data_IF_665346287492
#
_entry.id   IF_665346287492
#
_cell.length_a   1.000
_cell.length_b   1.000
_cell.length_c   1.000
_cell.angle_alpha   90.00
_cell.angle_beta   90.00
_cell.angle_gamma   90.00
#
_symmetry.space_group_name_H-M   'P 1'
#
loop_
_entity.id
_entity.type
_entity.pdbx_description
1 polymer ?
#
# COMPACT_ATOMS: atom_id res chain seq x y z
N UNK A 1 -26.01 -2.14 -76.59
CA UNK A 1 -26.65 -0.38 -77.10
C UNK A 1 -25.97 0.26 -76.17
N UNK A 2 -24.74 0.61 -76.71
CA UNK A 2 -24.27 2.13 -77.29
C UNK A 2 -25.02 3.34 -76.72
N UNK A 3 -24.62 4.25 -76.68
CA UNK A 3 -22.69 4.42 -76.95
C UNK A 3 -22.84 6.38 -76.58
N UNK A 4 -22.11 6.97 -75.61
CA UNK A 4 -21.11 7.94 -76.35
C UNK A 4 -22.13 9.21 -75.05
N UNK A 5 -21.18 10.28 -74.93
CA UNK A 5 -19.98 10.50 -75.15
C UNK A 5 -19.41 11.48 -73.52
N UNK A 6 -18.39 11.51 -73.31
CA UNK A 6 -17.00 12.36 -72.73
C UNK A 6 -17.37 13.83 -73.15
N UNK A 7 -17.64 14.94 -72.36
CA UNK A 7 -16.27 16.11 -72.93
C UNK A 7 -16.23 16.48 -71.26
N UNK A 8 -14.92 17.15 -71.17
CA UNK A 8 -14.48 17.67 -69.70
C UNK A 8 -14.04 19.28 -69.72
N UNK A 9 -14.00 19.67 -68.55
CA UNK A 9 -13.20 21.22 -68.06
C UNK A 9 -14.03 21.90 -67.96
N UNK A 10 -13.95 23.26 -67.19
CA UNK A 10 -12.55 23.67 -66.57
C UNK A 10 -13.09 24.74 -65.58
N UNK A 11 -12.36 25.13 -64.40
CA UNK A 11 -12.31 25.33 -63.05
C UNK A 11 -12.41 27.40 -63.54
N UNK A 12 -13.07 28.27 -62.86
CA UNK A 12 -12.23 29.43 -61.80
C UNK A 12 -12.57 29.44 -61.08
N UNK A 13 -12.55 30.42 -59.85
CA UNK A 13 -13.01 30.82 -58.56
C UNK A 13 -13.12 32.27 -58.87
N UNK A 14 -14.03 32.88 -58.03
CA UNK A 14 -13.36 33.98 -56.76
C UNK A 14 -14.80 34.67 -56.77
N UNK A 15 -15.02 34.53 -54.64
CA UNK A 15 -15.37 35.23 -53.75
C UNK A 15 -16.34 36.27 -53.70
N UNK A 16 -17.09 36.10 -52.30
CA UNK A 16 -17.87 36.99 -51.58
C UNK A 16 -19.24 36.81 -51.14
N UNK A 17 -20.05 36.96 -49.96
CA UNK A 17 -19.43 36.61 -48.58
C UNK A 17 -20.58 36.78 -47.23
N UNK A 18 -20.30 35.86 -46.27
CA UNK A 18 -21.71 36.66 -45.29
C UNK A 18 -22.52 35.99 -45.37
N UNK A 19 -23.59 35.46 -44.30
CA UNK A 19 -23.43 35.03 -42.94
C UNK A 19 -24.78 34.04 -42.56
N UNK A 20 -24.00 33.56 -41.57
CA UNK A 20 -25.04 33.00 -40.40
C UNK A 20 -26.18 32.27 -40.41
N UNK A 21 -25.77 30.75 -40.10
CA UNK A 21 -26.61 30.51 -38.83
C UNK A 21 -26.09 28.85 -38.73
N UNK A 22 -25.32 28.18 -38.07
CA UNK A 22 -25.34 26.82 -37.79
C UNK A 22 -25.39 26.35 -36.34
N UNK A 23 -26.93 25.83 -36.13
CA UNK A 23 -26.73 25.62 -34.62
C UNK A 23 -25.95 24.40 -34.37
N UNK A 24 -24.92 24.32 -33.81
CA UNK A 24 -24.30 23.09 -33.46
C UNK A 24 -24.83 22.62 -32.34
N UNK A 25 -25.73 21.65 -32.14
CA UNK A 25 -26.29 21.24 -30.85
C UNK A 25 -24.75 20.58 -30.21
N UNK A 26 -23.85 20.97 -29.23
CA UNK A 26 -23.20 20.44 -28.17
C UNK A 26 -23.91 19.26 -27.14
N UNK A 27 -23.84 17.89 -28.25
CA UNK A 27 -24.28 17.09 -27.33
C UNK A 27 -23.07 16.63 -26.29
N UNK A 28 -23.21 17.42 -25.21
CA UNK A 28 -22.02 16.88 -24.19
C UNK A 28 -22.56 15.90 -23.22
N UNK A 29 -22.33 14.96 -23.56
CA UNK A 29 -22.44 13.58 -23.48
C UNK A 29 -20.63 13.88 -22.32
N UNK A 30 -20.80 14.92 -20.98
CA UNK A 30 -19.69 14.95 -20.31
C UNK A 30 -19.49 13.67 -20.05
N UNK A 31 -18.51 13.06 -20.32
CA UNK A 31 -17.38 11.84 -19.91
C UNK A 31 -16.91 12.16 -18.83
N UNK A 32 -17.64 12.26 -17.54
CA UNK A 32 -17.15 12.09 -16.15
C UNK A 32 -15.62 11.18 -16.68
N UNK A 33 -14.79 11.43 -16.26
CA UNK A 33 -13.00 10.92 -16.39
C UNK A 33 -13.66 9.71 -15.65
N UNK A 34 -14.22 8.24 -15.86
CA UNK A 34 -14.03 7.56 -14.87
C UNK A 34 -12.31 6.91 -14.92
N UNK A 35 -12.32 6.93 -13.75
CA UNK A 35 -11.18 6.99 -12.82
C UNK A 35 -9.98 5.54 -13.85
N UNK A 36 -9.00 6.16 -14.49
CA UNK A 36 -8.12 5.93 -14.94
C UNK A 36 -8.01 4.21 -14.38
N UNK A 37 -8.08 3.02 -15.43
CA UNK A 37 -7.20 1.93 -13.97
C UNK A 37 -5.97 1.67 -14.42
N UNK A 38 -5.54 3.07 -14.07
CA UNK A 38 -4.02 2.61 -13.19
C UNK A 38 -3.64 3.03 -11.87
N UNK A 39 -2.69 2.30 -11.31
CA UNK A 39 -1.76 2.25 -10.07
C UNK A 39 -1.50 4.09 -9.94
N UNK A 40 -2.18 4.19 -8.84
CA UNK A 40 -2.17 5.40 -8.09
C UNK A 40 -0.79 5.66 -7.62
N UNK A 41 -0.20 6.41 -7.90
CA UNK A 41 1.34 7.17 -7.58
C UNK A 41 1.99 7.13 -6.40
N UNK A 42 2.93 6.91 -5.41
CA UNK A 42 2.75 6.80 -4.03
C UNK A 42 2.62 8.49 -3.43
N UNK A 43 2.60 9.64 -3.93
CA UNK A 43 1.52 10.82 -3.75
C UNK A 43 0.68 10.81 -3.66
N UNK A 44 -0.60 10.22 -4.52
CA UNK A 44 -1.49 9.71 -4.87
C UNK A 44 -1.86 8.90 -3.55
N UNK A 45 -1.05 7.87 -2.92
CA UNK A 45 -1.87 6.95 -2.33
C UNK A 45 -1.87 7.84 -0.69
N UNK A 46 -0.41 8.17 -0.63
CA UNK A 46 -0.60 9.16 0.55
C UNK A 46 -1.17 10.25 0.77
N UNK A 47 -1.69 10.70 -0.17
CA UNK A 47 -2.87 11.92 -0.79
C UNK A 47 -4.45 11.39 -0.09
N UNK A 48 -4.29 9.95 -0.38
CA UNK A 48 -5.57 9.53 -0.32
C UNK A 48 -5.81 8.83 1.04
N UNK A 49 -4.25 8.27 1.52
CA UNK A 49 -4.51 7.73 3.11
C UNK A 49 -4.06 9.07 4.11
N UNK A 50 -3.88 10.59 3.69
CA UNK A 50 -4.11 11.51 4.77
C UNK A 50 -5.90 11.71 4.62
N UNK A 51 -6.47 12.16 3.34
CA UNK A 51 -7.48 12.33 3.37
C UNK A 51 -8.60 10.78 4.58
N UNK A 52 -8.34 10.10 4.22
CA UNK A 52 -9.25 8.87 5.21
C UNK A 52 -8.71 9.39 6.53
N UNK A 53 -7.62 9.46 7.02
CA UNK A 53 -7.27 10.24 7.95
C UNK A 53 -7.89 11.79 8.73
N UNK A 54 -8.28 12.29 7.86
CA UNK A 54 -9.08 13.15 8.33
C UNK A 54 -10.49 13.48 8.53
N UNK A 55 -10.98 12.81 7.73
CA UNK A 55 -12.52 12.42 7.72
C UNK A 55 -12.29 10.63 8.82
N UNK A 56 -11.54 10.14 9.29
CA UNK A 56 -12.10 9.56 10.44
C UNK A 56 -11.38 10.45 11.98
N UNK A 57 -10.74 11.54 12.17
CA UNK A 57 -10.74 12.40 12.81
C UNK A 57 -11.58 13.28 13.21
N UNK A 58 -12.46 14.11 12.00
CA UNK A 58 -13.50 14.64 11.81
C UNK A 58 -14.64 13.79 12.61
N UNK A 59 -14.89 12.83 12.16
CA UNK A 59 -15.87 11.62 12.32
C UNK A 59 -15.53 11.25 14.65
N UNK A 60 -14.70 11.26 14.74
CA UNK A 60 -14.14 10.70 15.95
C UNK A 60 -14.62 11.78 17.07
N UNK A 61 -14.38 13.38 16.82
CA UNK A 61 -14.62 14.30 17.09
C UNK A 61 -15.95 14.77 17.33
N UNK A 62 -16.44 14.37 16.57
CA UNK A 62 -17.96 14.36 16.08
C UNK A 62 -18.64 13.96 16.96
N UNK A 63 -17.96 12.27 17.69
CA UNK A 63 -18.65 11.39 18.69
C UNK A 63 -18.19 12.19 20.05
N UNK A 64 -17.31 12.94 20.09
CA UNK A 64 -16.66 13.04 21.72
C UNK A 64 -15.40 12.74 21.70
N UNK A 65 -14.40 12.41 20.62
CA UNK A 65 -13.20 11.42 21.16
C UNK A 65 -12.09 12.33 20.04
N UNK A 66 -11.20 12.71 20.38
CA UNK A 66 -9.98 13.11 20.27
C UNK A 66 -9.26 12.18 19.18
N UNK A 67 -8.85 12.52 17.89
CA UNK A 67 -8.34 11.33 17.18
C UNK A 67 -7.30 12.80 16.06
N UNK A 68 -5.96 12.28 15.91
CA UNK A 68 -5.35 13.14 15.49
C UNK A 68 -4.74 12.56 13.91
N UNK A 69 -5.02 13.54 12.74
CA UNK A 69 -4.17 13.20 11.64
C UNK A 69 -2.64 12.86 11.63
N UNK A 70 -2.71 11.61 11.59
CA UNK A 70 -1.41 11.45 11.93
C UNK A 70 -0.91 10.52 9.94
N UNK A 71 0.60 10.59 9.85
CA UNK A 71 1.17 10.05 8.33
C UNK A 71 1.57 9.02 8.70
N UNK A 72 1.17 8.17 8.00
CA UNK A 72 1.47 6.69 8.35
C UNK A 72 2.94 6.76 7.30
N UNK A 73 4.09 6.46 8.18
CA UNK A 73 5.57 6.78 8.22
C UNK A 73 5.47 5.67 6.29
N UNK A 74 6.73 6.20 5.58
CA UNK A 74 7.18 5.43 4.63
C UNK A 74 7.88 4.54 5.01
N UNK A 75 6.98 2.99 4.82
CA UNK A 75 7.52 2.00 4.81
C UNK A 75 8.85 1.33 3.90
N UNK A 76 9.27 2.49 3.33
CA UNK A 76 10.59 2.18 2.37
C UNK A 76 11.93 1.41 2.69
N UNK A 77 11.81 1.28 4.06
CA UNK A 77 12.53 -0.36 4.56
C UNK A 77 12.30 -1.30 3.38
N UNK A 78 14.05 -1.42 2.28
CA UNK A 78 13.55 -2.71 1.99
C UNK A 78 13.13 -4.01 2.67
N UNK A 79 12.89 -4.72 1.52
CA UNK A 79 11.87 -5.65 2.09
C UNK A 79 13.03 -7.56 1.21
N UNK A 80 13.21 -8.26 2.45
CA UNK A 80 13.59 -9.45 1.96
C UNK A 80 12.76 -10.53 2.41
N UNK A 81 12.06 -11.06 2.03
CA UNK A 81 11.23 -12.00 2.16
C UNK A 81 11.72 -13.36 1.99
N UNK A 82 12.44 -13.33 1.71
CA UNK A 82 12.96 -14.96 0.85
C UNK A 82 14.29 -15.30 2.11
N UNK A 83 15.46 -14.13 1.92
CA UNK A 83 16.34 -14.20 2.19
C UNK A 83 17.23 -12.60 2.30
N UNK A 84 17.91 -12.44 2.98
CA UNK A 84 19.15 -11.43 2.39
C UNK A 84 19.77 -11.41 1.49
N UNK A 85 19.97 -10.45 0.62
CA UNK A 85 20.09 -10.91 -0.89
C UNK A 85 20.80 -9.63 -1.17
N UNK A 86 21.55 -8.57 -0.39
CA UNK A 86 21.97 -7.79 -1.08
C UNK A 86 23.37 -7.03 0.50
N UNK A 87 24.62 -7.56 -0.35
CA UNK A 87 25.37 -7.62 1.26
C UNK A 87 25.73 -6.07 1.12
N UNK A 88 25.84 -5.16 0.59
CA UNK A 88 25.96 -3.67 0.33
C UNK A 88 24.93 -3.08 1.81
N UNK A 89 23.44 -3.79 1.63
CA UNK A 89 22.38 -3.45 2.57
C UNK A 89 22.59 -4.19 3.76
N UNK A 90 23.64 -5.08 4.12
CA UNK A 90 23.82 -5.90 5.34
C UNK A 90 24.76 -5.17 6.04
N UNK A 91 25.37 -4.52 5.60
CA UNK A 91 27.10 -4.10 5.71
C UNK A 91 26.04 -2.85 6.28
N UNK A 92 25.59 -1.93 5.84
CA UNK A 92 24.81 -1.04 6.13
C UNK A 92 23.57 -0.85 7.23
N UNK A 93 22.92 -2.16 7.01
CA UNK A 93 21.84 -1.62 7.94
C UNK A 93 21.27 -3.35 8.86
N UNK A 94 22.43 -4.17 8.86
CA UNK A 94 22.28 -5.74 9.02
C UNK A 94 20.83 -6.36 8.64
N UNK A 95 20.05 -6.63 9.64
CA UNK A 95 18.61 -7.47 9.20
C UNK A 95 17.54 -5.80 9.58
N UNK A 96 18.04 -4.45 9.77
CA UNK A 96 17.26 -3.25 9.69
C UNK A 96 16.41 -3.10 10.83
N UNK A 97 17.39 -3.94 12.62
CA UNK A 97 17.06 -3.65 13.73
C UNK A 97 17.17 -2.31 14.19
N UNK A 98 17.49 -1.14 13.64
CA UNK A 98 17.78 0.02 14.11
C UNK A 98 16.54 0.88 13.58
N UNK A 99 16.30 0.40 12.28
CA UNK A 99 14.87 0.75 11.69
C UNK A 99 13.82 0.63 12.71
N UNK A 100 13.42 -0.58 12.74
CA UNK A 100 12.31 -1.58 13.47
C UNK A 100 12.31 -0.97 14.79
N UNK A 101 13.28 -0.37 15.82
CA UNK A 101 13.43 0.18 16.66
C UNK A 101 12.99 2.20 16.44
N UNK A 102 13.78 2.34 15.70
CA UNK A 102 13.21 3.65 15.37
C UNK A 102 11.38 3.56 14.78
N UNK A 103 11.22 2.53 14.10
CA UNK A 103 9.42 2.18 13.99
C UNK A 103 8.77 1.99 15.28
N UNK A 104 9.43 1.20 16.20
CA UNK A 104 8.98 0.89 17.46
C UNK A 104 8.68 2.34 18.10
N UNK A 105 9.46 3.09 18.31
CA UNK A 105 9.80 4.72 18.98
C UNK A 105 8.57 5.23 18.61
N UNK A 106 7.97 5.40 17.02
CA UNK A 106 7.28 6.01 16.44
C UNK A 106 5.89 5.64 16.50
N UNK A 107 5.81 4.23 16.72
CA UNK A 107 4.88 3.76 17.33
C UNK A 107 4.11 3.79 18.55
N UNK A 108 4.99 4.27 19.67
CA UNK A 108 5.19 4.40 21.01
C UNK A 108 4.67 6.02 21.47
N UNK A 109 5.14 7.31 20.35
CA UNK A 109 4.78 8.36 19.97
C UNK A 109 3.89 8.59 19.68
N UNK A 110 3.33 7.59 18.80
CA UNK A 110 1.62 8.18 18.30
C UNK A 110 0.75 8.44 19.42
N UNK A 111 0.15 9.65 18.98
CA UNK A 111 -0.51 10.74 19.65
C UNK A 111 -1.74 9.65 19.89
N UNK A 112 -2.25 9.10 19.09
CA UNK A 112 -3.67 8.14 19.18
C UNK A 112 -3.49 6.78 20.13
N UNK A 113 -2.16 6.60 19.97
CA UNK A 113 -1.70 5.42 20.99
C UNK A 113 -1.38 5.68 22.00
N UNK A 114 -1.11 6.76 22.44
CA UNK A 114 -0.55 7.45 23.63
C UNK A 114 -1.98 7.60 24.21
N UNK A 115 -2.94 8.12 23.83
CA UNK A 115 -4.55 9.05 24.00
C UNK A 115 -5.22 7.30 24.43
N UNK A 116 -5.27 6.60 23.30
CA UNK A 116 -6.22 5.03 23.97
C UNK A 116 -4.97 4.74 25.26
N UNK A 117 -4.16 4.44 25.61
CA UNK A 117 -3.57 4.30 26.62
C UNK A 117 -3.77 4.35 27.95
N UNK A 118 -4.50 5.81 28.08
CA UNK A 118 -4.35 6.52 29.23
C UNK A 118 -6.37 6.54 29.46
N UNK A 119 -6.84 6.06 28.48
CA UNK A 119 -8.32 6.21 28.91
C UNK A 119 -8.70 4.82 29.68
N UNK A 120 -9.64 4.69 30.61
CA UNK A 120 -10.22 3.70 31.34
C UNK A 120 -10.76 2.59 30.69
N UNK A 121 -11.15 1.13 31.06
CA UNK A 121 -11.31 0.31 30.30
C UNK A 121 -12.53 0.74 29.25
N UNK A 122 -13.41 1.49 29.89
CA UNK A 122 -14.93 1.76 29.91
C UNK A 122 -14.87 2.78 28.10
N UNK A 123 -14.15 4.21 28.77
CA UNK A 123 -13.69 4.58 27.98
C UNK A 123 -13.11 4.48 26.91
N UNK A 124 -12.24 3.32 26.85
CA UNK A 124 -11.18 2.60 25.57
C UNK A 124 -12.17 2.14 24.49
N UNK A 125 -13.31 1.22 25.09
CA UNK A 125 -14.24 0.68 24.31
C UNK A 125 -15.17 1.67 24.07
N UNK A 126 -15.87 2.40 24.52
CA UNK A 126 -16.49 3.65 23.67
C UNK A 126 -15.46 4.25 22.90
N UNK A 127 -14.66 4.54 22.94
CA UNK A 127 -13.75 5.04 21.33
C UNK A 127 -13.33 3.96 20.42
N UNK A 128 -13.54 2.92 21.12
CA UNK A 128 -12.85 1.52 20.11
C UNK A 128 -14.27 1.79 18.94
N UNK A 129 -15.43 1.53 20.28
CA UNK A 129 -16.78 1.50 19.10
C UNK A 129 -16.84 2.50 18.53
N UNK A 130 -16.85 3.50 18.71
CA UNK A 130 -16.68 4.92 17.89
C UNK A 130 -15.93 4.85 16.45
N UNK A 131 -14.61 4.23 16.43
CA UNK A 131 -13.21 4.08 15.41
C UNK A 131 -14.16 3.32 14.52
N UNK A 132 -14.21 1.52 15.23
CA UNK A 132 -14.41 0.30 14.40
C UNK A 132 -15.70 0.00 14.47
N UNK A 133 -16.87 0.50 14.74
CA UNK A 133 -18.21 -0.05 15.12
C UNK A 133 -18.02 -1.45 16.83
N UNK A 134 -18.95 -1.63 16.68
CA UNK A 134 -19.03 -2.21 17.73
C UNK A 134 -18.76 -3.53 17.69
N UNK A 135 -19.10 -4.16 16.65
CA UNK A 135 -18.37 -5.80 16.44
C UNK A 135 -18.29 -5.72 15.48
N UNK A 136 -17.49 -6.49 14.38
CA UNK A 136 -16.99 -6.56 13.23
C UNK A 136 -17.83 -7.71 12.43
N UNK A 137 -19.15 -6.95 12.13
CA UNK A 137 -20.34 -7.31 11.30
C UNK A 137 -20.63 -6.73 10.23
N UNK A 138 -21.46 -6.90 9.22
CA UNK A 138 -22.27 -6.62 8.07
C UNK A 138 -21.15 -6.69 6.85
N UNK A 139 -19.62 -6.56 6.80
CA UNK A 139 -18.73 -6.73 6.35
C UNK A 139 -17.77 -7.83 6.10
N UNK A 140 -17.55 -8.83 5.06
CA UNK A 140 -17.38 -10.33 5.35
C UNK A 140 -16.45 -10.40 3.86
N UNK A 141 -15.65 -10.99 3.92
CA UNK A 141 -14.49 -11.57 2.40
C UNK A 141 -13.75 -12.39 2.66
N UNK A 142 -14.05 -13.50 2.17
CA UNK A 142 -13.09 -14.81 2.01
C UNK A 142 -11.78 -13.85 1.23
N UNK A 143 -10.39 -14.27 1.90
CA UNK A 143 -9.32 -14.01 1.27
C UNK A 143 -8.64 -14.98 0.72
N UNK A 144 -7.60 -14.54 -0.42
CA UNK A 144 -7.02 -15.43 -1.17
C UNK A 144 -6.26 -16.27 -0.49
N UNK A 145 -5.86 -16.44 0.85
CA UNK A 145 -5.14 -17.07 1.92
C UNK A 145 -6.12 -17.87 2.54
N UNK A 146 -7.56 -17.68 2.15
CA UNK A 146 -8.23 -19.41 2.40
C UNK A 146 -9.21 -18.44 4.02
N UNK A 147 -8.55 -17.57 4.93
CA UNK A 147 -9.35 -17.01 5.65
C UNK A 147 -10.39 -15.82 5.67
N UNK A 148 -11.33 -15.97 6.49
CA UNK A 148 -12.54 -14.69 6.34
C UNK A 148 -12.64 -13.42 6.57
N UNK A 149 -12.08 -12.21 6.40
CA UNK A 149 -11.81 -11.59 6.94
C UNK A 149 -13.12 -10.10 7.45
N UNK A 150 -13.66 -10.08 8.50
CA UNK A 150 -14.76 -9.29 8.96
C UNK A 150 -14.53 -8.00 9.46
N UNK A 151 -15.24 -6.82 9.00
CA UNK A 151 -15.05 -5.86 9.71
C UNK A 151 -16.56 -5.59 9.60
N UNK A 152 -16.62 -4.14 10.62
CA UNK A 152 -17.91 -3.51 10.56
C UNK A 152 -18.18 -2.84 9.31
N UNK A 153 -19.44 -2.70 9.04
CA UNK A 153 -20.25 -1.54 8.15
C UNK A 153 -19.97 0.08 8.87
N UNK A 154 -20.35 -0.22 10.54
CA UNK A 154 -20.60 0.84 11.13
C UNK A 154 -19.12 1.62 11.91
N UNK A 155 -18.99 2.96 12.45
CA UNK A 155 -18.01 3.37 13.09
C UNK A 155 -17.18 4.67 11.63
N UNK A 156 -16.23 5.37 12.66
CA UNK A 156 -15.64 6.52 12.07
C UNK A 156 -14.43 5.99 10.85
N UNK A 157 -13.77 4.50 10.26
CA UNK A 157 -13.26 3.68 9.66
C UNK A 157 -13.89 3.51 8.66
N UNK A 158 -15.31 3.02 8.83
CA UNK A 158 -16.14 2.76 7.87
C UNK A 158 -17.19 4.01 7.35
N UNK A 159 -17.47 4.51 7.99
CA UNK A 159 -18.08 6.16 7.41
C UNK A 159 -16.47 7.34 6.61
N UNK A 160 -15.70 6.99 7.11
CA UNK A 160 -14.46 7.78 6.14
C UNK A 160 -14.87 6.85 4.81
N UNK A 161 -14.69 5.74 4.78
CA UNK A 161 -14.14 4.61 3.70
C UNK A 161 -15.71 5.15 2.65
N UNK A 162 -16.80 4.73 3.41
CA UNK A 162 -17.79 4.91 2.22
C UNK A 162 -18.12 6.37 1.68
N UNK A 163 -17.65 7.73 2.65
CA UNK A 163 -17.55 9.01 2.14
C UNK A 163 -15.97 8.97 0.95
N UNK A 164 -15.04 8.33 1.12
CA UNK A 164 -14.08 8.19 0.39
C UNK A 164 -14.14 7.32 -1.21
N UNK A 165 -14.83 6.56 -0.86
CA UNK A 165 -14.59 5.47 -1.67
C UNK A 165 -15.94 4.94 -2.48
N UNK A 166 -17.30 5.41 -1.66
CA UNK A 166 -18.08 5.16 -2.35
C UNK A 166 -18.92 3.98 -1.39
N UNK A 167 -19.06 2.67 -1.88
CA UNK A 167 -19.66 1.48 -1.34
C UNK A 167 -18.25 0.80 -1.16
N UNK A 168 -18.95 0.85 0.51
CA UNK A 168 -18.09 0.01 1.37
C UNK A 168 -18.10 -1.16 1.34
N UNK A 169 -19.04 -2.50 0.78
CA UNK A 169 -18.61 -3.80 0.28
C UNK A 169 -17.87 -3.45 -0.36
N UNK A 170 -17.87 -3.06 -2.03
CA UNK A 170 -16.78 -3.03 -3.03
C UNK A 170 -15.54 -2.84 -2.33
N UNK A 171 -15.18 -1.72 -1.69
CA UNK A 171 -13.86 -1.40 -1.18
C UNK A 171 -13.27 -2.19 -0.22
N UNK A 172 -14.10 -2.70 0.52
CA UNK A 172 -13.86 -3.91 1.66
C UNK A 172 -13.61 -4.63 1.01
N UNK A 173 -13.97 -5.46 -0.15
CA UNK A 173 -13.75 -6.39 -0.85
C UNK A 173 -12.55 -6.35 -2.30
N UNK A 174 -12.23 -5.30 -2.39
CA UNK A 174 -10.85 -5.26 -2.84
C UNK A 174 -9.60 -4.93 -2.40
N UNK A 175 -9.67 -4.16 -1.11
CA UNK A 175 -8.64 -3.75 -0.14
C UNK A 175 -8.38 -5.04 0.84
N UNK A 176 -9.26 -6.03 1.37
CA UNK A 176 -9.15 -7.62 1.56
C UNK A 176 -8.08 -8.47 0.75
N UNK A 177 -8.92 -8.28 -0.65
CA UNK A 177 -8.27 -9.56 -2.07
C UNK A 177 -6.75 -8.92 -1.94
N UNK A 178 -6.40 -7.58 -2.44
CA UNK A 178 -5.12 -7.43 -2.95
C UNK A 178 -4.04 -6.98 -1.64
N UNK A 179 -4.38 -6.51 -0.44
CA UNK A 179 -3.83 -6.92 1.07
C UNK A 179 -3.03 -8.09 0.80
N UNK A 180 -3.91 -9.57 0.60
CA UNK A 180 -3.51 -10.59 0.96
C UNK A 180 -3.03 -11.31 -0.43
N UNK A 181 -2.42 -10.57 -1.48
CA UNK A 181 -2.00 -11.21 -2.06
C UNK A 181 -0.58 -11.53 -2.25
N UNK A 182 0.47 -10.47 -1.64
CA UNK A 182 1.50 -10.59 -1.11
C UNK A 182 1.73 -12.13 -0.22
N UNK A 183 1.62 -12.28 0.78
CA UNK A 183 1.01 -13.68 1.77
C UNK A 183 0.81 -14.41 1.15
N UNK A 184 0.09 -14.58 0.01
CA UNK A 184 0.08 -15.95 -0.75
C UNK A 184 1.11 -16.08 -1.83
N UNK A 185 2.08 -14.95 -2.33
CA UNK A 185 2.97 -15.16 -2.92
C UNK A 185 4.15 -15.69 -2.32
N UNK A 186 4.54 -14.94 -1.35
CA UNK A 186 5.34 -15.40 -0.36
C UNK A 186 5.40 -16.90 0.11
N UNK A 187 3.99 -17.68 0.60
CA UNK A 187 3.90 -19.00 1.06
C UNK A 187 4.13 -19.91 -0.32
N UNK A 188 3.76 -19.18 -1.49
CA UNK A 188 4.31 -19.94 -2.62
C UNK A 188 5.13 -20.25 -2.99
N UNK A 189 6.26 -19.34 -3.15
CA UNK A 189 7.58 -19.10 -3.28
C UNK A 189 8.36 -19.95 -2.03
N UNK A 190 8.04 -20.06 -0.82
CA UNK A 190 8.64 -20.89 0.50
C UNK A 190 7.90 -22.45 0.30
N UNK A 191 7.07 -22.79 -0.50
CA UNK A 191 6.40 -23.72 -0.28
C UNK A 191 7.24 -24.62 -1.56
N UNK A 192 7.39 -23.98 -2.80
CA UNK A 192 7.94 -24.68 -3.90
C UNK A 192 9.51 -25.38 -4.06
N UNK A 193 9.53 -26.54 -4.46
CA UNK A 193 10.58 -27.66 -4.48
C UNK A 193 12.20 -26.73 -5.02
N UNK A 194 12.04 -26.13 -6.03
CA UNK A 194 13.15 -25.24 -5.99
C UNK A 194 13.75 -23.99 -4.94
N UNK A 195 12.76 -23.46 -4.51
CA UNK A 195 13.04 -23.15 -3.33
C UNK A 195 13.75 -24.14 -2.05
N UNK A 196 13.10 -24.67 -1.78
CA UNK A 196 13.43 -25.17 -0.59
C UNK A 196 14.80 -26.06 -1.03
N UNK A 197 14.86 -26.86 -2.52
CA UNK A 197 16.54 -27.20 -2.83
C UNK A 197 17.60 -26.04 -2.76
N UNK A 198 17.42 -24.59 -3.43
CA UNK A 198 18.01 -23.32 -3.05
C UNK A 198 18.75 -23.00 -1.45
N UNK A 199 17.48 -23.28 -0.62
CA UNK A 199 17.93 -23.18 0.77
C UNK A 199 18.88 -24.06 1.72
N UNK A 200 18.66 -25.31 0.72
CA UNK A 200 19.40 -26.20 1.29
C UNK A 200 21.28 -25.73 0.48
N UNK A 201 21.64 -25.54 -0.15
CA UNK A 201 22.57 -25.26 -0.80
C UNK A 201 23.15 -23.88 0.01
N UNK A 202 22.04 -22.72 0.24
CA UNK A 202 22.49 -21.83 0.82
C UNK A 202 22.75 -22.34 2.68
N UNK A 203 21.92 -23.39 3.30
CA UNK A 203 22.61 -23.78 4.58
C UNK A 203 23.76 -24.17 4.84
N UNK A 204 23.85 -24.85 3.48
CA UNK A 204 25.50 -25.52 3.64
C UNK A 204 26.36 -24.69 3.21
N UNK A 205 26.27 -23.67 2.96
CA UNK A 205 27.31 -22.19 2.54
C UNK A 205 26.95 -21.41 4.21
N UNK A 206 26.14 -21.16 4.86
CA UNK A 206 26.10 -21.12 6.30
C UNK A 206 27.09 -21.55 7.00
N UNK A 207 26.83 -22.98 7.27
CA UNK A 207 27.43 -23.90 7.73
C UNK A 207 29.05 -23.96 7.58
N UNK A 208 29.15 -23.73 6.59
CA UNK A 208 30.98 -23.75 5.74
C UNK A 208 31.07 -22.49 6.43
N UNK A 209 30.81 -20.95 6.90
CA UNK A 209 30.75 -20.03 7.44
C UNK A 209 30.87 -20.03 8.48
N UNK A 210 30.71 -21.01 9.16
CA UNK A 210 30.48 -21.34 11.06
C UNK A 210 28.78 -20.75 11.44
N UNK A 211 27.94 -20.77 10.88
CA UNK A 211 26.69 -19.75 11.03
C UNK A 211 25.81 -21.18 10.46
N UNK A 212 25.86 -22.19 11.37
CA UNK A 212 25.03 -23.41 11.20
C UNK A 212 23.06 -23.30 11.16
N UNK A 213 23.04 -22.01 10.58
CA UNK A 213 21.16 -22.18 10.11
C UNK A 213 20.98 -22.59 9.38
N UNK A 214 19.40 -23.46 9.50
CA UNK A 214 19.28 -24.27 8.57
C UNK A 214 18.14 -23.44 7.44
N UNK A 215 17.51 -22.31 7.95
CA UNK A 215 17.27 -21.88 7.09
C UNK A 215 17.11 -20.09 7.31
N UNK A 216 16.86 -18.95 6.20
CA UNK A 216 17.36 -17.54 6.28
C UNK A 216 16.08 -16.86 7.54
N UNK A 217 14.89 -17.85 7.83
CA UNK A 217 14.12 -17.26 9.04
C UNK A 217 14.36 -17.52 10.15
N UNK A 218 15.36 -18.68 10.62
CA UNK A 218 16.21 -19.12 11.47
C UNK A 218 17.30 -18.14 12.00
N UNK A 219 18.20 -17.58 11.15
CA UNK A 219 19.27 -16.79 10.80
C UNK A 219 18.45 -15.38 11.65
N UNK A 220 17.67 -14.47 11.05
CA UNK A 220 17.25 -13.57 11.66
C UNK A 220 16.70 -13.94 12.70
N UNK A 221 16.13 -14.96 13.20
CA UNK A 221 15.81 -15.24 14.46
C UNK A 221 16.92 -15.40 15.74
N UNK A 222 17.67 -16.03 15.40
CA UNK A 222 18.84 -16.07 15.85
C UNK A 222 19.55 -14.69 16.11
N UNK A 223 19.49 -13.62 15.30
CA UNK A 223 19.86 -12.33 15.21
C UNK A 223 18.44 -11.14 16.11
N UNK A 224 17.61 -11.43 15.91
CA UNK A 224 16.29 -11.06 16.81
C UNK A 224 16.90 -11.68 18.45
N UNK A 225 17.61 -12.42 19.18
CA UNK A 225 18.15 -12.85 20.44
C UNK A 225 19.15 -11.75 20.74
N UNK A 226 19.55 -11.30 19.78
CA UNK A 226 20.94 -10.64 20.14
C UNK A 226 20.22 -9.21 21.11
N UNK A 227 19.28 -8.49 20.63
CA UNK A 227 18.84 -7.78 21.74
C UNK A 227 18.53 -8.05 22.63
N UNK A 228 18.34 -9.49 23.38
CA UNK A 228 17.73 -9.74 24.54
C UNK A 228 19.23 -9.52 25.69
N UNK A 229 20.12 -10.23 24.89
CA UNK A 229 21.40 -10.88 25.45
C UNK A 229 22.45 -9.12 25.53
N UNK A 230 22.59 -8.48 24.42
CA UNK A 230 23.67 -7.46 24.92
C UNK A 230 23.06 -5.92 24.59
N UNK A 231 23.76 -5.18 24.73
CA UNK A 231 23.60 -3.77 24.65
C UNK A 231 23.24 -3.49 23.08
N UNK A 232 22.37 -2.77 22.74
CA UNK A 232 22.27 -2.04 21.24
C UNK A 232 22.88 -1.86 20.33
N UNK A 233 23.82 -1.23 20.55
CA UNK A 233 24.84 -1.23 19.65
C UNK A 233 25.90 -2.59 19.13
N UNK A 234 26.48 -3.35 20.10
CA UNK A 234 27.19 -4.67 20.23
C UNK A 234 25.61 -5.56 19.44
N UNK A 235 24.77 -5.40 19.96
CA UNK A 235 23.62 -6.28 19.03
C UNK A 235 23.31 -6.03 17.49
N UNK A 236 23.38 -4.39 17.43
CA UNK A 236 23.22 -4.21 15.94
C UNK A 236 24.38 -5.10 15.11
N UNK A 237 26.07 -4.21 15.81
CA UNK A 237 27.10 -5.31 14.85
C UNK A 237 27.02 -6.64 15.09
N UNK A 238 26.74 -7.58 15.60
CA UNK A 238 26.38 -8.82 15.44
C UNK A 238 25.48 -9.68 14.64
N UNK A 239 24.03 -8.68 14.82
CA UNK A 239 23.22 -9.28 13.70
C UNK A 239 23.67 -8.68 12.55
N UNK A 240 24.85 -7.52 12.13
CA UNK A 240 25.28 -6.89 10.44
C UNK A 240 26.54 -7.88 10.25
N UNK A 241 27.24 -8.37 11.51
CA UNK A 241 27.88 -9.60 10.92
C UNK A 241 27.05 -10.97 9.95
N UNK A 242 26.19 -11.08 11.26
CA UNK A 242 25.68 -12.47 10.29
C UNK A 242 24.58 -12.29 9.79
N UNK A 243 24.21 -10.83 8.92
CA UNK A 243 23.09 -10.52 8.01
C UNK A 243 24.76 -10.66 6.65
N UNK A 244 25.54 -9.76 6.94
CA UNK A 244 26.74 -10.17 5.77
C UNK A 244 27.24 -11.38 5.18
N UNK A 245 27.31 -12.48 6.34
CA UNK A 245 27.17 -13.88 5.70
C UNK A 245 26.00 -14.31 4.97
N UNK A 246 24.70 -14.21 5.78
CA UNK A 246 23.42 -14.48 4.76
C UNK A 246 23.28 -13.93 3.42
N UNK A 247 23.98 -12.88 3.75
CA UNK A 247 23.94 -12.22 2.20
C UNK A 247 24.77 -12.94 1.53
N UNK A 248 25.94 -13.03 1.40
CA UNK A 248 26.71 -13.22 1.20
C UNK A 248 26.47 -14.54 0.30
N UNK A 249 25.80 -15.76 1.14
CA UNK A 249 25.60 -16.85 1.07
C UNK A 249 24.47 -17.00 0.16
N UNK A 250 23.46 -15.81 0.06
CA UNK A 250 22.32 -16.08 -0.87
C UNK A 250 22.97 -15.47 -2.34
N UNK A 251 23.67 -14.98 -2.52
CA UNK A 251 24.08 -14.62 -3.55
C UNK A 251 24.98 -15.00 -4.44
N UNK A 252 26.12 -16.01 -3.61
CA UNK A 252 26.85 -17.21 -4.27
C UNK A 252 26.70 -18.36 -4.09
N UNK A 253 25.09 -18.78 -3.75
CA UNK A 253 24.29 -19.66 -4.32
C UNK A 253 23.30 -19.58 -4.87
N UNK A 254 22.33 -20.17 -5.21
CA UNK A 254 21.28 -20.19 -6.28
C UNK A 254 20.04 -19.78 -5.31
N UNK A 255 19.91 -19.32 -4.18
CA UNK A 255 18.61 -18.48 -3.27
C UNK A 255 18.54 -17.45 -3.63
N UNK A 256 19.03 -16.25 -4.05
CA UNK A 256 18.59 -14.99 -4.24
C UNK A 256 17.64 -15.24 -5.77
N UNK A 257 18.33 -15.65 -6.82
CA UNK A 257 18.14 -16.21 -7.87
C UNK A 257 16.83 -16.78 -8.22
N UNK A 258 16.47 -18.05 -7.60
CA UNK A 258 15.91 -18.71 -7.41
C UNK A 258 14.19 -17.86 -7.13
N UNK A 259 14.84 -17.41 -5.79
CA UNK A 259 13.63 -16.48 -5.17
C UNK A 259 12.72 -15.14 -5.81
N UNK A 260 13.59 -14.92 -6.17
CA UNK A 260 13.62 -13.62 -7.09
C UNK A 260 12.66 -13.93 -8.62
N UNK A 261 13.02 -14.82 -9.09
CA UNK A 261 12.60 -16.06 -9.86
C UNK A 261 10.74 -16.53 -9.75
N UNK A 262 10.70 -17.15 -8.65
CA UNK A 262 9.38 -17.69 -8.38
C UNK A 262 8.54 -16.19 -8.01
N UNK A 263 9.35 -15.69 -7.70
CA UNK A 263 8.56 -14.09 -6.86
C UNK A 263 8.03 -13.40 -7.71
N UNK A 264 8.89 -13.38 -9.09
CA UNK A 264 7.90 -12.70 -10.51
C UNK A 264 7.06 -13.15 -10.77
N UNK A 265 7.00 -14.94 -11.00
CA UNK A 265 6.29 -15.72 -12.02
C UNK A 265 5.10 -15.93 -10.67
N UNK A 266 5.22 -16.32 -9.69
CA UNK A 266 3.92 -16.00 -8.49
C UNK A 266 3.19 -15.06 -8.21
N UNK A 267 4.03 -13.66 -8.68
CA UNK A 267 3.20 -12.25 -8.56
C UNK A 267 2.69 -12.30 -9.52
N UNK A 268 2.86 -12.65 -11.16
CA UNK A 268 2.27 -12.35 -12.15
C UNK A 268 0.84 -12.99 -12.46
N UNK A 269 0.91 -14.30 -11.80
CA UNK A 269 -0.11 -15.77 -12.33
C UNK A 269 -1.12 -14.74 -10.88
N UNK A 270 -0.61 -14.14 -9.92
CA UNK A 270 -1.39 -13.79 -9.34
C UNK A 270 -1.98 -12.50 -9.70
N UNK A 271 -1.39 -11.69 -10.09
CA UNK A 271 -1.88 -10.35 -10.31
C UNK A 271 -2.81 -10.86 -11.62
N UNK A 272 -2.73 -11.98 -12.74
CA UNK A 272 -3.73 -11.93 -13.60
C UNK A 272 -4.80 -12.75 -12.85
N UNK A 273 -4.60 -13.49 -12.12
CA UNK A 273 -6.21 -14.12 -11.86
C UNK A 273 -6.90 -12.72 -10.80
N UNK A 274 -6.28 -12.01 -9.91
CA UNK A 274 -7.12 -10.99 -9.47
C UNK A 274 -7.08 -9.67 -10.05
N UNK A 275 -7.49 -9.65 -11.48
CA UNK A 275 -6.95 -8.47 -12.40
C UNK A 275 -8.44 -7.74 -12.00
N UNK A 276 -8.93 -8.25 -12.21
CA UNK A 276 -10.89 -7.44 -11.72
C UNK A 276 -10.45 -6.82 -10.31
N UNK A 277 -10.06 -7.57 -9.20
CA UNK A 277 -10.00 -6.66 -8.36
C UNK A 277 -8.98 -5.44 -7.92
N UNK A 278 -7.89 -5.63 -8.60
CA UNK A 278 -7.04 -4.65 -8.79
C UNK A 278 -7.59 -3.64 -9.57
N UNK A 279 -7.91 -3.88 -11.13
CA UNK A 279 -8.29 -3.06 -11.44
C UNK A 279 -9.18 -2.14 -10.84
N UNK A 280 -10.45 -2.42 -10.31
CA UNK A 280 -11.41 -2.02 -9.05
C UNK A 280 -10.49 -1.27 -8.22
N UNK A 281 -9.93 -1.54 -7.42
CA UNK A 281 -9.37 -0.85 -6.47
C UNK A 281 -8.47 0.20 -7.18
N UNK A 282 -7.89 0.18 -7.99
CA UNK A 282 -7.64 1.47 -8.48
C UNK A 282 -8.43 2.24 -9.43
N UNK A 283 -9.15 2.14 -9.57
CA UNK A 283 -10.78 2.47 -10.24
C UNK A 283 -11.21 3.34 -8.81
N UNK A 284 -11.54 3.11 -8.02
CA UNK A 284 -12.29 3.55 -6.75
C UNK A 284 -10.68 4.55 -6.21
N UNK A 285 -9.84 4.32 -5.84
CA UNK A 285 -8.79 5.05 -6.03
C UNK A 285 -8.86 6.40 -6.85
N UNK A 286 -8.70 6.10 -8.02
CA UNK A 286 -8.40 8.01 -8.59
C UNK A 286 -9.16 8.34 -8.55
N UNK A 287 -10.75 7.44 -8.74
CA UNK A 287 -12.21 8.04 -8.64
C UNK A 287 -12.22 8.81 -7.03
N UNK A 288 -12.08 8.18 -6.11
CA UNK A 288 -11.21 9.56 -4.93
C UNK A 288 -10.41 10.80 -4.71
N UNK A 289 -9.38 10.60 -5.54
CA UNK A 289 -8.68 11.58 -5.62
C UNK A 289 -8.87 13.08 -5.33
N UNK A 290 -9.69 13.69 -6.48
CA UNK A 290 -10.66 14.85 -6.48
C UNK A 290 -10.87 15.39 -5.10
N UNK A 291 -11.51 14.49 -4.56
CA UNK A 291 -12.16 14.82 -3.00
C UNK A 291 -10.86 14.38 -1.98
N UNK A 292 -9.81 13.63 -2.45
CA UNK A 292 -8.77 13.83 -1.36
C UNK A 292 -8.48 15.18 -0.96
N UNK A 293 -7.91 15.26 -2.63
CA UNK A 293 -6.98 16.94 -3.09
C UNK A 293 -7.77 17.90 -1.77
N UNK A 294 -9.30 18.03 -2.45
CA UNK A 294 -9.75 19.10 -1.22
C UNK A 294 -9.85 19.17 0.24
N UNK A 295 -9.36 17.74 0.43
CA UNK A 295 -10.09 17.73 2.03
C UNK A 295 -8.26 17.84 2.29
N UNK A 296 -7.23 17.41 2.36
CA UNK A 296 -6.08 17.77 2.32
C UNK A 296 -5.51 18.94 2.57
N UNK A 297 -6.27 19.95 1.14
CA UNK A 297 -6.15 21.22 1.21
C UNK A 297 -6.90 22.07 2.13
N UNK A 298 -8.12 21.94 2.42
CA UNK A 298 -8.67 22.24 3.32
C UNK A 298 -8.11 22.69 4.80
N UNK A 299 -7.89 20.98 5.41
CA UNK A 299 -6.96 21.23 6.57
C UNK A 299 -5.57 21.69 6.55
N UNK A 300 -4.96 22.15 5.10
CA UNK A 300 -3.42 22.91 5.46
C UNK A 300 -4.08 24.26 5.77
N UNK A 301 -5.08 25.12 4.90
CA UNK A 301 -5.57 26.17 4.96
C UNK A 301 -5.85 26.64 6.90
N UNK A 302 -6.81 25.62 7.45
CA UNK A 302 -7.34 25.63 8.05
C UNK A 302 -6.02 25.93 9.48
N UNK A 303 -5.10 24.89 8.87
CA UNK A 303 -3.61 25.01 9.76
C UNK A 303 -2.70 26.42 9.80
N UNK A 304 -2.98 27.06 9.03
CA UNK A 304 -2.40 28.35 8.30
C UNK A 304 -2.80 29.46 8.92
N UNK A 305 -4.37 29.52 9.19
CA UNK A 305 -5.31 30.33 9.48
C UNK A 305 -4.67 30.04 11.28
N UNK A 306 -4.59 29.13 11.76
CA UNK A 306 -4.65 29.22 13.16
C UNK A 306 -3.43 29.59 13.60
N UNK A 307 -2.46 29.52 12.72
CA UNK A 307 -0.74 29.97 12.95
C UNK A 307 -0.86 31.35 12.91
N UNK A 308 -1.44 31.73 12.03
CA UNK A 308 -1.36 32.96 11.84
C UNK A 308 -1.55 34.21 12.53
N UNK A 309 -2.50 33.61 13.42
CA UNK A 309 -3.34 34.44 14.04
C UNK A 309 -3.31 35.35 15.66
N UNK A 310 -1.77 34.34 15.94
CA UNK A 310 -0.66 34.60 17.16
C UNK A 310 -0.16 36.32 17.00
N UNK A 311 -0.67 36.98 15.78
CA UNK A 311 0.08 38.37 15.71
C UNK A 311 -1.10 39.34 15.56
N UNK A 312 -1.62 39.24 16.45
CA UNK A 312 -2.24 40.57 16.60
C UNK A 312 -2.86 41.31 18.09
#
# INVERSE_FOLDING_TARGET
>A
MDRHRTVAAAAAATTTAAALAAVLVLDGCGSSARGAAREPSAAESRTLERAEQILISRCMAARGFPYAVTEVPDDGARSFPYALDDVAWAREHGYGGAEERAAARAREDDPNQRWFRRLSAPERAAARTALMGAAPVGLSVKAPTGMTVTASADGCIADAQRSLYGDPAAWFRVKVVTMNLRPVREARVRGDAQYTGAVAEWAACMKAAGRPHATPDESRQAAARYGEDLPPAAADAAAAELAVVEATCATDTRLARVSQTLDRAYGEELRTRHRAEITLRWRLQNEALPKARRLTQSEHDTATETSGGSHA
#
